data_IF_728372247905
#
_entry.id   IF_728372247905
#
_cell.length_a   1.000
_cell.length_b   1.000
_cell.length_c   1.000
_cell.angle_alpha   90.00
_cell.angle_beta   90.00
_cell.angle_gamma   90.00
#
_symmetry.space_group_name_H-M   'P 1'
#
loop_
_entity.id
_entity.type
_entity.pdbx_description
1 polymer ?
#
# COMPACT_ATOMS: atom_id res chain seq x y z
N UNK A 1 -1.29 -12.29 56.83
CA UNK A 1 -1.21 -13.31 55.86
C UNK A 1 -2.55 -13.43 56.24
N UNK A 2 -3.65 -12.22 55.81
CA UNK A 2 -5.16 -12.65 55.68
C UNK A 2 -6.41 -11.32 54.86
N UNK A 3 -5.25 -11.04 53.63
CA UNK A 3 -6.12 -10.07 53.34
C UNK A 3 -5.81 -9.86 51.87
N UNK A 4 -5.63 -10.95 51.18
CA UNK A 4 -5.30 -11.04 49.72
C UNK A 4 -5.97 -11.63 48.60
N UNK A 5 -7.49 -12.45 49.42
CA UNK A 5 -8.42 -13.35 48.38
C UNK A 5 -9.28 -12.86 47.85
N UNK A 6 -10.10 -11.42 48.04
CA UNK A 6 -10.83 -11.06 47.14
C UNK A 6 -10.47 -9.03 46.80
N UNK A 7 -9.25 -9.93 46.23
CA UNK A 7 -8.42 -8.36 45.10
C UNK A 7 -9.08 -8.38 43.61
N UNK A 8 -10.33 -7.16 43.17
CA UNK A 8 -10.63 -7.46 41.77
C UNK A 8 -9.49 -7.64 40.90
N UNK A 9 -9.71 -8.05 39.58
CA UNK A 9 -7.91 -7.70 38.66
C UNK A 9 -7.63 -6.30 38.33
N UNK A 10 -8.88 -5.80 38.52
CA UNK A 10 -8.77 -4.02 38.36
C UNK A 10 -7.36 -3.64 39.01
N UNK A 11 -7.58 -3.63 40.63
CA UNK A 11 -6.75 -3.65 41.87
C UNK A 11 -5.77 -4.26 41.49
N UNK A 12 -5.05 -5.47 41.57
CA UNK A 12 -4.03 -6.41 41.14
C UNK A 12 -3.45 -5.79 40.08
N UNK A 13 -4.00 -5.07 38.91
CA UNK A 13 -3.24 -4.23 37.73
C UNK A 13 -2.76 -3.04 38.24
N UNK A 14 -3.26 -2.21 39.28
CA UNK A 14 -3.01 -1.15 40.19
C UNK A 14 -1.89 -1.25 40.95
N UNK A 15 -1.72 -2.22 41.43
CA UNK A 15 -0.63 -2.71 42.66
C UNK A 15 0.14 -2.83 41.62
N UNK A 16 0.42 -3.68 40.50
CA UNK A 16 1.77 -3.98 39.81
C UNK A 16 2.33 -3.03 39.00
N UNK A 17 1.08 -1.54 38.62
CA UNK A 17 2.10 -0.68 38.23
C UNK A 17 2.34 -0.04 38.80
N UNK A 18 2.02 0.37 39.51
CA UNK A 18 2.80 1.32 41.08
C UNK A 18 4.28 0.70 41.44
N UNK A 19 4.33 -0.64 41.70
CA UNK A 19 5.43 -1.91 42.04
C UNK A 19 6.30 -1.45 41.12
N UNK A 20 6.26 -1.58 39.75
CA UNK A 20 7.00 -1.53 38.86
C UNK A 20 7.53 0.27 38.37
N UNK A 21 6.66 0.96 38.85
CA UNK A 21 6.78 2.67 38.72
C UNK A 21 8.05 3.06 39.87
N UNK A 22 7.69 2.35 41.43
CA UNK A 22 8.37 2.54 42.54
C UNK A 22 9.91 1.57 41.82
N UNK A 23 9.70 0.46 42.04
CA UNK A 23 11.36 0.01 41.70
C UNK A 23 11.94 0.15 40.49
N UNK A 24 11.73 1.65 39.23
CA UNK A 24 12.17 2.18 38.22
C UNK A 24 12.74 3.17 38.68
N UNK A 25 12.30 4.14 39.91
CA UNK A 25 12.33 5.19 40.37
C UNK A 25 13.42 4.99 41.32
N UNK A 26 13.72 3.61 41.79
CA UNK A 26 15.05 3.12 43.13
C UNK A 26 15.84 3.07 42.45
N UNK A 27 16.04 2.40 41.05
CA UNK A 27 16.95 2.36 39.85
C UNK A 27 17.45 3.53 39.42
N UNK A 28 16.61 4.64 39.22
CA UNK A 28 17.40 5.42 38.57
C UNK A 28 17.45 6.65 40.17
N UNK A 29 17.13 6.93 40.86
CA UNK A 29 17.81 7.12 42.80
C UNK A 29 19.22 6.25 42.40
N UNK A 30 19.36 4.93 42.51
CA UNK A 30 20.56 4.55 42.52
C UNK A 30 21.80 4.78 41.42
N UNK A 31 21.15 4.67 40.13
CA UNK A 31 22.02 5.79 39.39
C UNK A 31 22.42 6.90 39.41
N UNK A 32 21.52 7.58 39.59
CA UNK A 32 22.01 8.65 39.99
C UNK A 32 22.49 9.46 41.35
N UNK A 33 22.48 8.20 42.30
CA UNK A 33 23.47 8.65 43.72
C UNK A 33 24.71 7.84 43.18
N UNK A 34 25.12 6.91 42.15
CA UNK A 34 26.29 6.48 42.01
C UNK A 34 27.12 7.28 40.77
N UNK A 35 26.54 8.63 40.47
CA UNK A 35 27.20 9.50 39.00
C UNK A 35 27.93 10.77 40.32
N UNK A 36 27.56 11.27 41.78
CA UNK A 36 28.30 12.25 42.35
C UNK A 36 29.52 12.27 43.38
N UNK A 37 29.87 10.76 43.00
CA UNK A 37 31.28 11.05 43.65
C UNK A 37 32.70 10.18 42.42
N UNK A 38 33.00 10.93 41.69
CA UNK A 38 34.01 10.30 41.15
C UNK A 38 34.94 11.23 40.54
N UNK A 39 36.63 11.75 41.11
CA UNK A 39 36.84 13.14 40.06
C UNK A 39 37.73 11.78 38.92
N UNK A 40 37.87 12.76 37.76
CA UNK A 40 38.07 13.00 36.34
C UNK A 40 39.53 12.56 35.71
N UNK A 41 40.52 12.39 36.51
CA UNK A 41 41.88 12.00 36.25
C UNK A 41 42.67 10.73 35.79
N UNK A 42 41.95 9.71 36.43
CA UNK A 42 42.75 8.33 35.90
C UNK A 42 42.07 7.91 34.96
N UNK A 43 40.58 8.13 34.84
CA UNK A 43 40.01 7.25 33.49
C UNK A 43 40.58 7.10 32.11
N UNK A 44 41.31 8.17 31.57
CA UNK A 44 41.97 8.91 30.00
C UNK A 44 42.27 7.54 29.75
N UNK A 45 43.35 7.05 30.28
CA UNK A 45 44.30 5.65 29.94
C UNK A 45 43.77 4.50 30.04
N UNK A 46 42.63 4.12 31.17
CA UNK A 46 42.37 2.82 31.13
C UNK A 46 41.17 2.51 30.15
N UNK A 47 40.69 3.95 29.56
CA UNK A 47 39.31 4.18 28.95
C UNK A 47 39.52 3.58 27.49
N UNK A 48 41.11 3.87 27.10
CA UNK A 48 41.71 4.25 25.52
C UNK A 48 42.13 2.33 25.27
N UNK A 49 42.28 1.87 26.72
CA UNK A 49 42.68 0.15 26.37
C UNK A 49 41.42 -0.86 26.61
N UNK A 50 40.47 -0.05 27.14
CA UNK A 50 38.90 -1.01 27.57
C UNK A 50 38.21 -0.88 26.32
N UNK A 51 38.24 0.30 25.74
CA UNK A 51 37.40 0.48 24.55
C UNK A 51 37.80 -0.18 22.94
N UNK A 52 39.40 -0.29 23.25
CA UNK A 52 39.68 -0.96 22.16
C UNK A 52 39.48 -3.04 22.30
N UNK A 53 38.90 -3.19 23.26
CA UNK A 53 38.70 -4.22 23.33
C UNK A 53 37.40 -4.94 23.36
N UNK A 54 36.15 -3.76 23.95
CA UNK A 54 34.66 -3.97 23.36
C UNK A 54 34.10 -4.42 22.27
N UNK A 55 34.84 -3.60 20.85
CA UNK A 55 33.95 -3.29 19.40
C UNK A 55 34.88 -4.18 18.48
N UNK A 56 35.20 -5.51 18.67
CA UNK A 56 35.06 -6.54 17.57
C UNK A 56 34.16 -6.95 16.99
N UNK A 57 33.01 -6.47 17.66
CA UNK A 57 31.52 -7.60 16.70
C UNK A 57 30.60 -6.48 16.87
N UNK A 58 29.97 -5.81 15.87
CA UNK A 58 28.51 -5.07 15.98
C UNK A 58 27.73 -5.87 16.56
N UNK A 59 26.41 -5.66 16.93
CA UNK A 59 25.04 -6.32 17.91
C UNK A 59 24.56 -7.09 16.64
N UNK A 60 24.56 -8.22 16.99
CA UNK A 60 23.90 -9.50 15.77
C UNK A 60 22.56 -8.84 15.08
N UNK A 61 22.96 -8.32 13.68
CA UNK A 61 21.67 -7.98 13.29
C UNK A 61 20.76 -9.63 12.66
N UNK A 62 19.81 -9.40 13.11
CA UNK A 62 18.65 -11.00 12.71
C UNK A 62 18.59 -10.62 11.22
N UNK A 63 18.93 -9.37 10.94
CA UNK A 63 18.22 -9.29 9.08
C UNK A 63 19.49 -9.88 8.77
N UNK A 64 20.83 -10.08 8.60
CA UNK A 64 21.63 -10.80 7.99
C UNK A 64 21.74 -12.26 8.11
N UNK A 65 21.14 -12.76 9.05
CA UNK A 65 20.45 -14.31 9.53
C UNK A 65 19.40 -14.55 8.60
N UNK A 66 18.86 -13.71 9.06
CA UNK A 66 17.64 -14.40 8.02
C UNK A 66 18.24 -14.59 6.65
N UNK A 67 18.82 -13.26 5.64
CA UNK A 67 19.49 -13.66 4.57
C UNK A 67 20.53 -14.68 4.27
N UNK A 68 21.49 -14.87 5.08
CA UNK A 68 22.18 -16.16 4.95
C UNK A 68 21.68 -17.57 5.24
N UNK A 69 20.51 -17.23 6.01
CA UNK A 69 20.00 -18.60 6.45
C UNK A 69 18.36 -19.12 5.61
N UNK A 70 18.22 -18.29 4.78
CA UNK A 70 16.79 -18.22 3.80
C UNK A 70 16.98 -19.29 2.92
N UNK A 71 18.32 -19.89 2.75
CA UNK A 71 18.02 -20.91 1.62
C UNK A 71 18.38 -22.24 2.48
N UNK A 72 18.69 -22.16 3.08
CA UNK A 72 18.98 -23.10 4.04
C UNK A 72 17.44 -23.41 4.85
N UNK A 73 16.84 -22.88 5.42
CA UNK A 73 15.48 -23.21 6.01
C UNK A 73 14.22 -22.64 5.04
N UNK A 74 14.25 -23.67 3.60
CA UNK A 74 13.09 -23.77 2.87
C UNK A 74 12.27 -25.05 3.18
N UNK A 75 11.30 -25.08 2.72
CA UNK A 75 10.02 -26.23 2.66
C UNK A 75 9.98 -27.00 3.87
N UNK A 76 10.37 -28.12 3.85
CA UNK A 76 10.10 -28.48 5.41
C UNK A 76 11.22 -28.83 6.35
N UNK A 77 12.10 -28.40 6.03
CA UNK A 77 13.13 -27.16 6.54
C UNK A 77 12.70 -26.19 7.51
N UNK A 78 11.57 -25.51 7.01
CA UNK A 78 11.27 -24.07 7.56
C UNK A 78 11.00 -24.23 8.69
N UNK A 79 10.41 -25.34 8.77
CA UNK A 79 9.23 -25.91 9.87
C UNK A 79 10.16 -26.24 11.06
N UNK A 80 11.40 -26.92 11.05
CA UNK A 80 12.31 -26.80 12.08
C UNK A 80 12.18 -25.92 13.45
N UNK A 81 11.63 -26.64 14.64
CA UNK A 81 12.04 -25.80 15.62
C UNK A 81 13.08 -26.43 16.99
N UNK A 82 13.55 -27.54 16.61
CA UNK A 82 14.75 -28.67 17.71
C UNK A 82 16.29 -27.67 17.41
N UNK A 83 16.31 -27.69 18.18
CA UNK A 83 17.82 -26.50 18.50
C UNK A 83 19.25 -27.67 18.03
N UNK A 84 18.99 -28.97 18.02
CA UNK A 84 20.11 -29.97 17.78
C UNK A 84 20.06 -29.87 16.01
N UNK A 85 18.56 -30.32 15.38
CA UNK A 85 18.18 -30.08 13.70
C UNK A 85 18.94 -28.69 13.33
N UNK A 86 18.34 -27.94 13.91
CA UNK A 86 19.12 -26.08 13.70
C UNK A 86 20.36 -26.11 13.45
N UNK A 87 21.30 -26.54 14.20
CA UNK A 87 22.34 -26.44 14.34
C UNK A 87 22.95 -27.88 13.16
N UNK A 88 22.66 -28.72 13.07
CA UNK A 88 23.21 -29.84 12.24
C UNK A 88 23.38 -28.76 10.72
N UNK A 89 22.15 -28.69 10.55
CA UNK A 89 21.66 -27.72 9.41
C UNK A 89 22.44 -26.01 9.38
N UNK A 90 22.74 -25.74 9.91
CA UNK A 90 23.88 -24.41 9.94
C UNK A 90 25.28 -24.97 9.42
N UNK A 91 25.59 -26.18 10.62
CA UNK A 91 27.09 -26.61 10.11
C UNK A 91 27.22 -27.69 8.93
N UNK A 92 26.36 -28.27 8.36
CA UNK A 92 26.20 -28.81 7.20
C UNK A 92 26.39 -27.47 5.74
N UNK A 93 26.10 -26.46 5.87
CA UNK A 93 26.19 -25.12 5.14
C UNK A 93 27.17 -23.82 5.74
N UNK A 94 27.83 -24.37 6.70
CA UNK A 94 28.84 -23.38 7.07
C UNK A 94 30.12 -23.27 5.92
N UNK A 95 30.11 -24.16 5.10
CA UNK A 95 31.03 -23.71 3.55
C UNK A 95 30.84 -22.41 2.58
N UNK A 96 29.08 -22.13 3.04
CA UNK A 96 28.86 -21.23 2.33
C UNK A 96 29.44 -19.10 2.87
N UNK A 97 30.01 -18.77 2.17
CA UNK A 97 30.54 -17.37 2.86
C UNK A 97 29.87 -16.49 3.53
N UNK A 98 28.62 -16.42 3.70
CA UNK A 98 27.91 -15.37 4.25
C UNK A 98 27.63 -16.16 5.53
N UNK A 99 27.31 -17.77 5.68
CA UNK A 99 27.16 -18.31 7.11
C UNK A 99 28.50 -18.67 7.91
N UNK A 100 29.25 -18.64 7.00
CA UNK A 100 30.98 -18.69 7.77
C UNK A 100 31.23 -17.76 8.20
N UNK A 101 30.79 -16.45 7.94
CA UNK A 101 31.14 -14.97 7.88
C UNK A 101 30.33 -14.58 9.36
N UNK A 102 29.43 -15.66 9.04
CA UNK A 102 28.33 -15.04 10.31
C UNK A 102 29.28 -15.83 11.55
N UNK A 103 29.18 -16.70 11.81
CA UNK A 103 30.13 -18.15 12.51
C UNK A 103 31.17 -17.56 13.39
N UNK A 104 32.12 -16.89 12.08
CA UNK A 104 33.72 -16.27 12.79
C UNK A 104 32.86 -15.18 13.71
N UNK A 105 31.76 -14.48 13.74
CA UNK A 105 32.02 -13.01 14.25
C UNK A 105 31.42 -13.34 14.99
N UNK A 106 29.85 -14.14 15.08
CA UNK A 106 29.24 -14.63 16.43
C UNK A 106 28.71 -15.65 17.07
N UNK A 107 29.79 -16.47 17.33
CA UNK A 107 29.70 -17.95 17.46
C UNK A 107 28.04 -18.47 16.76
N UNK A 108 28.22 -19.85 16.80
CA UNK A 108 27.87 -20.92 16.36
C UNK A 108 26.76 -20.92 17.47
N UNK A 109 26.51 -20.80 18.33
CA UNK A 109 25.46 -20.58 19.29
C UNK A 109 24.45 -20.03 19.67
N UNK A 110 25.00 -18.17 19.02
CA UNK A 110 24.55 -17.35 19.59
C UNK A 110 23.32 -17.59 18.00
N UNK A 111 24.21 -17.56 17.11
CA UNK A 111 23.21 -17.95 15.44
C UNK A 111 22.37 -19.33 16.05
N UNK A 112 22.49 -20.16 16.27
CA UNK A 112 21.39 -21.23 16.93
C UNK A 112 20.10 -20.31 17.20
N UNK A 113 20.39 -19.73 18.32
CA UNK A 113 19.42 -19.11 18.98
C UNK A 113 18.72 -18.07 18.75
N UNK A 114 19.11 -17.07 17.74
CA UNK A 114 18.38 -16.06 16.49
C UNK A 114 17.52 -16.64 15.66
N UNK A 115 18.36 -18.08 14.84
CA UNK A 115 17.61 -18.75 13.45
C UNK A 115 16.50 -19.73 14.35
N UNK A 116 16.52 -19.73 15.57
CA UNK A 116 15.54 -20.62 16.71
C UNK A 116 14.22 -19.71 16.42
N UNK A 117 14.68 -18.60 16.92
CA UNK A 117 13.55 -17.46 17.12
C UNK A 117 12.67 -16.64 16.04
N UNK A 118 13.66 -16.92 14.91
CA UNK A 118 13.01 -16.38 13.51
C UNK A 118 12.06 -17.63 13.09
N UNK A 119 12.47 -19.30 13.33
CA UNK A 119 12.24 -20.07 12.84
C UNK A 119 10.88 -19.99 13.37
N UNK A 120 10.67 -20.01 15.26
CA UNK A 120 9.36 -19.45 15.97
C UNK A 120 8.77 -18.78 15.77
N UNK A 121 8.92 -17.57 14.80
CA UNK A 121 8.26 -16.67 14.47
C UNK A 121 7.45 -16.89 12.57
N UNK A 122 7.81 -17.96 12.18
CA UNK A 122 7.66 -18.60 10.90
C UNK A 122 8.36 -17.38 10.09
N UNK A 123 9.51 -17.20 10.06
CA UNK A 123 9.83 -16.30 9.01
C UNK A 123 10.55 -16.46 7.66
N UNK A 124 10.76 -17.53 8.35
CA UNK A 124 11.69 -18.53 6.78
C UNK A 124 10.16 -18.88 5.78
N UNK A 125 9.08 -19.56 6.79
CA UNK A 125 8.23 -20.40 5.85
C UNK A 125 7.26 -19.30 5.21
N UNK A 126 7.06 -17.88 5.77
CA UNK A 126 6.13 -16.90 5.45
C UNK A 126 6.43 -15.89 4.79
N UNK A 127 6.37 -15.43 3.66
CA UNK A 127 7.26 -14.55 3.17
C UNK A 127 6.65 -13.09 3.37
N UNK A 128 5.19 -13.40 3.92
CA UNK A 128 4.78 -12.55 4.81
C UNK A 128 5.19 -12.03 5.96
N UNK A 129 5.87 -12.80 6.41
CA UNK A 129 6.25 -12.53 8.10
C UNK A 129 7.84 -11.82 7.80
N UNK A 130 8.08 -12.25 6.71
CA UNK A 130 9.59 -12.22 6.46
C UNK A 130 9.29 -10.17 5.98
N UNK A 131 8.72 -10.18 5.40
CA UNK A 131 8.32 -8.72 4.99
C UNK A 131 7.58 -7.95 5.95
N UNK A 132 7.14 -8.69 7.54
CA UNK A 132 6.78 -7.48 8.32
C UNK A 132 7.85 -7.61 9.16
N UNK A 133 8.80 -8.48 9.29
CA UNK A 133 9.40 -8.45 10.04
C UNK A 133 11.25 -7.54 9.48
N UNK A 134 11.50 -7.61 8.25
CA UNK A 134 12.27 -6.48 7.94
C UNK A 134 11.73 -6.27 6.43
N UNK A 135 10.89 -5.34 6.43
CA UNK A 135 10.13 -4.15 5.49
C UNK A 135 11.37 -4.03 4.96
N UNK A 136 12.66 -3.75 5.17
CA UNK A 136 13.60 -2.99 4.47
C UNK A 136 14.59 -4.12 3.25
N UNK A 137 14.18 -5.42 3.72
CA UNK A 137 14.94 -6.14 2.33
C UNK A 137 14.06 -6.91 1.13
N UNK A 138 12.70 -6.06 1.37
CA UNK A 138 11.72 -6.59 0.32
C UNK A 138 11.28 -5.43 0.20
N UNK A 139 11.98 -4.49 -0.73
CA UNK A 139 11.88 -2.77 -1.24
C UNK A 139 10.60 -2.78 -2.28
N UNK A 140 10.06 -1.92 -2.47
CA UNK A 140 8.63 -2.14 -3.59
C UNK A 140 9.35 -2.39 -4.82
N UNK A 141 8.44 -3.33 -5.65
CA UNK A 141 8.93 -3.47 -7.27
C UNK A 141 9.37 -2.01 -7.51
N UNK A 142 10.24 -2.67 -9.14
CA UNK A 142 10.23 -1.35 -9.79
C UNK A 142 8.96 -0.75 -9.90
N UNK A 143 7.78 -1.58 -10.48
CA UNK A 143 6.34 -0.75 -10.80
C UNK A 143 5.94 0.22 -9.75
N UNK A 144 6.00 -0.58 -8.85
CA UNK A 144 5.36 0.25 -7.19
C UNK A 144 6.10 1.13 -7.17
N UNK A 145 7.59 1.17 -7.28
CA UNK A 145 8.25 2.47 -7.06
C UNK A 145 8.04 3.38 -8.42
N UNK A 146 7.92 2.95 -9.39
CA UNK A 146 7.47 4.13 -10.56
C UNK A 146 6.54 4.58 -9.95
N UNK A 147 5.45 3.97 -9.90
CA UNK A 147 4.06 4.36 -9.45
C UNK A 147 3.56 5.77 -8.28
N UNK A 148 4.57 5.64 -6.77
CA UNK A 148 4.89 6.13 -5.77
C UNK A 148 5.70 7.48 -6.45
N UNK A 149 6.65 7.45 -7.07
CA UNK A 149 7.74 8.80 -7.87
C UNK A 149 6.43 9.56 -8.57
N UNK A 150 5.79 8.69 -9.39
CA UNK A 150 5.05 9.44 -10.35
C UNK A 150 3.91 10.44 -9.41
N UNK A 151 3.56 9.50 -8.74
CA UNK A 151 2.16 9.91 -7.83
C UNK A 151 2.87 11.42 -6.87
N UNK A 152 4.39 11.28 -5.97
CA UNK A 152 4.72 12.06 -5.29
C UNK A 152 5.24 13.24 -6.43
N UNK A 153 5.38 13.55 -7.79
CA UNK A 153 6.21 14.22 -8.37
C UNK A 153 4.45 14.82 -9.10
N UNK A 154 3.76 14.29 -9.22
CA UNK A 154 2.09 14.49 -9.52
C UNK A 154 1.80 16.05 -8.64
N UNK A 155 1.96 15.45 -7.31
CA UNK A 155 1.85 16.30 -5.94
C UNK A 155 2.68 17.06 -5.98
N UNK A 156 3.72 17.25 -5.59
CA UNK A 156 4.99 17.90 -6.31
C UNK A 156 4.39 19.41 -7.33
N UNK A 157 4.11 19.23 -8.40
CA UNK A 157 3.87 20.05 -9.49
C UNK A 157 2.48 20.58 -9.02
N UNK A 158 1.12 20.15 -8.48
CA UNK A 158 0.07 20.47 -7.62
C UNK A 158 0.17 21.27 -6.93
N UNK A 159 0.78 21.00 -5.66
CA UNK A 159 1.39 22.11 -4.66
C UNK A 159 2.19 22.90 -5.00
N UNK A 160 2.99 23.07 -6.24
CA UNK A 160 3.70 24.29 -6.65
C UNK A 160 2.70 25.42 -7.70
N UNK A 161 1.85 24.67 -8.25
CA UNK A 161 0.63 25.25 -8.81
C UNK A 161 -0.09 25.83 -8.03
N UNK A 162 -0.46 25.25 -7.15
CA UNK A 162 -1.72 25.71 -6.17
C UNK A 162 -0.60 27.33 -5.13
N UNK A 163 0.46 27.17 -4.99
CA UNK A 163 1.40 28.02 -4.05
C UNK A 163 1.54 29.18 -5.20
N UNK A 164 1.66 29.09 -6.62
CA UNK A 164 2.27 30.27 -7.37
C UNK A 164 0.67 30.82 -7.85
N UNK A 165 -0.38 29.79 -7.99
CA UNK A 165 -1.63 30.87 -8.08
C UNK A 165 -1.99 31.73 -7.50
N UNK A 166 -2.05 31.21 -5.79
CA UNK A 166 -2.16 32.49 -4.76
C UNK A 166 -1.22 33.55 -4.90
N UNK A 167 0.19 33.21 -5.14
CA UNK A 167 1.44 34.24 -5.53
C UNK A 167 0.75 35.47 -6.18
N UNK A 168 -0.02 34.73 -7.67
CA UNK A 168 -0.44 36.12 -8.31
C UNK A 168 -1.18 37.03 -7.72
N UNK A 169 -2.51 36.17 -6.88
CA UNK A 169 -3.43 36.70 -6.80
C UNK A 169 -3.24 38.03 -5.39
N UNK A 170 -2.08 38.34 -4.94
CA UNK A 170 -1.77 38.89 -4.15
C UNK A 170 -0.62 40.30 -5.24
N UNK A 171 -0.12 40.06 -6.06
CA UNK A 171 0.04 40.92 -7.19
C UNK A 171 -0.73 41.75 -7.73
N UNK A 172 -1.95 41.31 -7.98
CA UNK A 172 -3.00 41.75 -9.16
C UNK A 172 -3.55 42.69 -7.72
N UNK A 173 -3.21 43.43 -7.22
CA UNK A 173 -4.09 44.98 -6.49
C UNK A 173 -4.96 45.28 -7.35
N UNK A 174 -6.12 44.94 -8.24
CA UNK A 174 -6.69 45.93 -9.03
C UNK A 174 -7.95 44.85 -8.64
N UNK A 175 -8.97 45.74 -8.04
CA UNK A 175 -10.61 46.07 -8.13
C UNK A 175 -11.30 44.49 -7.49
N UNK A 176 -12.31 44.23 -7.54
CA UNK A 176 -13.24 43.45 -7.70
C UNK A 176 -13.85 43.70 -8.61
N UNK A 177 -14.05 43.09 -9.41
CA UNK A 177 -15.44 43.22 -10.45
C UNK A 177 -16.16 42.02 -10.36
N UNK A 178 -17.30 43.09 -9.50
CA UNK A 178 -19.08 42.49 -9.19
C UNK A 178 -19.36 42.16 -11.00
N UNK A 179 -19.77 40.76 -10.76
CA UNK A 179 -20.35 40.10 -12.11
C UNK A 179 -21.57 40.25 -11.65
N UNK A 180 -22.65 40.74 -11.97
CA UNK A 180 -24.06 40.43 -11.99
C UNK A 180 -24.64 39.35 -12.90
N UNK A 181 -25.71 38.93 -12.63
CA UNK A 181 -25.59 37.60 -12.86
C UNK A 181 -26.53 37.56 -14.19
N UNK A 182 -25.71 36.80 -15.29
CA UNK A 182 -26.50 36.73 -16.59
C UNK A 182 -26.21 35.00 -16.76
N UNK A 183 -27.49 34.30 -17.04
CA UNK A 183 -27.92 33.17 -17.47
C UNK A 183 -27.51 32.33 -18.71
N UNK A 184 -27.67 30.82 -19.12
CA UNK A 184 -26.80 30.11 -19.48
C UNK A 184 -26.95 30.01 -20.95
N UNK A 185 -25.67 29.75 -21.37
CA UNK A 185 -25.32 29.46 -22.78
C UNK A 185 -24.39 28.27 -22.96
N UNK A 186 -25.22 26.98 -23.51
CA UNK A 186 -24.68 25.84 -23.40
C UNK A 186 -23.60 25.36 -24.49
N UNK A 187 -22.94 24.49 -24.83
CA UNK A 187 -21.86 23.41 -25.89
C UNK A 187 -20.58 23.86 -25.43
N UNK A 188 -19.52 22.76 -25.82
CA UNK A 188 -19.65 21.80 -25.46
C UNK A 188 -18.17 20.86 -24.92
N UNK A 189 -18.27 19.71 -25.33
CA UNK A 189 -17.40 18.82 -25.84
C UNK A 189 -15.64 18.74 -24.43
N UNK A 190 -15.91 17.55 -23.55
CA UNK A 190 -15.40 17.25 -23.20
C UNK A 190 -15.31 15.59 -22.95
N UNK A 191 -14.56 14.61 -24.03
CA UNK A 191 -14.84 13.49 -24.18
C UNK A 191 -14.70 12.45 -22.65
N UNK A 192 -16.13 11.91 -22.45
CA UNK A 192 -16.33 10.69 -21.39
C UNK A 192 -15.77 9.36 -22.01
N UNK A 193 -14.24 9.33 -21.79
CA UNK A 193 -13.48 7.64 -21.08
C UNK A 193 -14.68 6.92 -20.68
N UNK A 194 -14.64 5.65 -20.90
CA UNK A 194 -16.11 4.54 -20.33
C UNK A 194 -15.16 4.36 -18.91
N UNK A 195 -15.92 4.59 -17.50
CA UNK A 195 -15.45 4.58 -16.64
C UNK A 195 -15.85 2.78 -15.81
N UNK A 196 -14.67 1.93 -16.33
CA UNK A 196 -15.02 0.60 -15.52
C UNK A 196 -14.63 0.76 -14.14
N UNK A 197 -16.13 -0.06 -13.28
CA UNK A 197 -16.15 0.09 -12.10
C UNK A 197 -15.18 -0.71 -11.54
N UNK A 198 -14.09 -0.71 -11.06
CA UNK A 198 -13.33 -0.55 -9.97
C UNK A 198 -13.46 0.62 -9.14
N UNK A 199 -13.53 -0.14 -7.39
CA UNK A 199 -13.54 1.00 -6.74
C UNK A 199 -12.34 1.24 -6.67
N UNK A 200 -12.04 2.53 -7.08
CA UNK A 200 -10.72 3.62 -6.99
C UNK A 200 -10.06 3.13 -5.89
N UNK A 201 -8.89 2.45 -5.86
CA UNK A 201 -8.06 2.03 -4.25
C UNK A 201 -7.54 3.26 -4.59
N UNK A 202 -7.72 3.61 -3.40
CA UNK A 202 -7.35 5.58 -3.60
C UNK A 202 -5.73 5.27 -3.11
N UNK A 203 -4.72 5.51 -4.25
CA UNK A 203 -3.50 5.49 -4.25
C UNK A 203 -3.25 6.03 -3.07
N UNK A 204 -2.70 5.27 -1.63
CA UNK A 204 -2.14 5.22 -0.28
C UNK A 204 -0.76 6.81 -0.44
N UNK A 205 -0.33 6.56 -2.02
CA UNK A 205 0.98 8.17 -1.91
C UNK A 205 0.46 8.93 -3.39
N UNK A 206 0.83 9.91 -3.09
CA UNK A 206 1.45 10.99 -1.83
C UNK A 206 0.63 10.57 -0.37
N UNK A 207 1.93 10.55 0.62
CA UNK A 207 1.76 10.78 1.90
C UNK A 207 1.45 12.49 1.96
N UNK A 208 0.56 12.70 2.85
CA UNK A 208 -0.39 13.65 3.54
C UNK A 208 0.09 13.43 5.16
N UNK A 209 0.41 14.44 5.95
CA UNK A 209 0.02 14.50 7.40
C UNK A 209 -1.33 14.97 7.29
N UNK A 210 -1.82 14.65 8.70
CA UNK A 210 -2.87 15.31 9.38
C UNK A 210 -3.10 16.99 9.06
N UNK A 211 -3.84 17.61 8.43
CA UNK A 211 -4.15 19.08 7.87
C UNK A 211 -3.89 19.75 9.22
N UNK A 212 -4.51 19.61 10.10
CA UNK A 212 -4.39 20.69 11.16
C UNK A 212 -3.44 20.69 12.02
N UNK A 213 -2.16 19.76 11.87
CA UNK A 213 -0.69 19.12 12.35
C UNK A 213 0.18 20.27 11.67
N UNK A 214 -0.21 19.52 10.40
CA UNK A 214 0.48 20.62 8.97
C UNK A 214 0.63 22.44 8.62
N UNK A 215 -1.40 21.96 9.43
CA UNK A 215 -0.65 23.77 9.50
C UNK A 215 0.19 24.48 10.50
N UNK A 216 0.11 23.88 11.95
CA UNK A 216 0.59 23.97 13.34
C UNK A 216 1.90 24.08 12.55
N UNK A 217 2.57 22.91 12.10
CA UNK A 217 3.88 22.63 11.71
C UNK A 217 4.96 23.98 10.65
N UNK A 218 3.26 24.32 10.08
CA UNK A 218 4.23 25.33 9.36
C UNK A 218 4.00 27.00 9.75
N UNK A 219 2.74 27.22 10.86
CA UNK A 219 2.55 28.00 10.93
C UNK A 219 4.46 28.58 12.05
N UNK A 220 4.57 27.44 13.11
CA UNK A 220 5.89 27.19 13.36
C UNK A 220 6.92 27.55 13.62
N UNK A 221 6.86 26.95 12.34
CA UNK A 221 8.31 27.16 11.26
C UNK A 221 8.42 28.79 10.66
N UNK A 222 7.29 28.95 10.29
CA UNK A 222 7.29 30.72 10.30
C UNK A 222 7.47 31.57 10.88
N UNK A 223 7.19 30.98 12.19
CA UNK A 223 7.62 32.48 13.50
C UNK A 223 9.06 32.05 13.95
N UNK A 224 9.70 30.76 13.58
CA UNK A 224 11.30 30.41 13.87
C UNK A 224 11.90 31.31 12.85
N UNK A 225 11.77 31.15 11.58
CA UNK A 225 12.29 31.65 10.76
C UNK A 225 11.95 33.54 10.74
N UNK A 226 11.24 34.20 10.93
CA UNK A 226 10.96 35.52 11.47
C UNK A 226 11.46 35.86 12.66
N UNK A 227 11.75 34.87 13.61
CA UNK A 227 12.51 35.60 14.56
C UNK A 227 14.06 35.18 14.30
N UNK A 228 14.72 34.32 13.31
CA UNK A 228 16.27 34.16 12.81
C UNK A 228 16.21 35.71 12.10
N UNK A 229 15.55 36.20 11.18
CA UNK A 229 15.88 37.26 10.24
C UNK A 229 15.71 38.75 10.88
N UNK A 230 15.17 38.70 12.23
CA UNK A 230 14.89 39.90 12.88
C UNK A 230 16.17 39.90 13.72
N UNK A 231 16.53 38.73 14.46
CA UNK A 231 18.00 39.02 15.28
C UNK A 231 18.62 38.75 14.36
N UNK A 232 19.01 38.45 13.21
CA UNK A 232 20.20 38.61 12.11
C UNK A 232 19.99 40.23 11.64
N UNK A 233 18.92 40.69 11.49
CA UNK A 233 18.83 42.44 10.71
C UNK A 233 18.78 43.60 12.06
N UNK A 234 18.49 43.28 13.11
CA UNK A 234 18.52 43.73 14.15
C UNK A 234 20.08 44.23 14.47
N UNK A 235 21.23 43.04 14.31
CA UNK A 235 22.77 42.98 14.35
C UNK A 235 23.24 43.74 12.80
N UNK A 236 22.44 43.46 11.97
CA UNK A 236 23.23 43.72 10.39
C UNK A 236 22.50 45.05 9.77
N UNK A 237 21.35 44.95 9.91
CA UNK A 237 20.78 46.42 9.28
C UNK A 237 19.91 47.00 10.23
N UNK A 238 20.50 47.75 11.18
CA UNK A 238 19.10 48.34 12.50
C UNK A 238 18.67 49.57 11.86
N UNK A 239 19.04 50.12 11.23
CA UNK A 239 18.38 51.65 10.54
C UNK A 239 17.17 50.66 9.17
N UNK A 240 17.38 49.77 9.17
CA UNK A 240 16.46 49.11 7.97
C UNK A 240 15.08 48.72 8.95
N UNK A 241 15.16 48.35 10.15
CA UNK A 241 14.33 48.19 10.92
C UNK A 241 13.67 49.72 11.50
N UNK A 242 14.56 50.12 12.08
CA UNK A 242 13.97 51.21 12.25
C UNK A 242 13.13 52.64 10.93
N UNK A 243 13.68 52.97 9.84
CA UNK A 243 12.78 53.01 8.94
C UNK A 243 11.79 52.32 8.14
N UNK A 244 11.61 51.08 9.05
CA UNK A 244 10.21 50.41 8.61
C UNK A 244 9.04 50.07 9.89
N UNK A 245 9.37 50.58 10.66
CA UNK A 245 8.85 50.26 12.13
C UNK A 245 8.60 48.95 12.49
N UNK A 246 9.77 48.15 12.65
CA UNK A 246 9.56 46.94 12.58
C UNK A 246 10.46 46.40 14.10
N UNK A 247 9.57 46.86 15.10
CA UNK A 247 10.30 46.82 16.42
C UNK A 247 10.11 45.23 17.12
N UNK A 248 9.44 44.27 16.59
CA UNK A 248 9.45 43.09 16.77
C UNK A 248 9.55 41.98 15.42
N UNK A 249 9.96 40.42 15.82
CA UNK A 249 10.27 39.44 15.09
C UNK A 249 8.39 39.32 14.05
N UNK A 250 7.15 39.42 15.04
CA UNK A 250 6.45 39.06 14.54
C UNK A 250 5.57 40.64 13.26
N UNK A 251 5.82 41.39 13.74
CA UNK A 251 5.95 42.50 12.86
C UNK A 251 6.84 42.45 11.31
N UNK A 252 8.07 42.02 11.22
CA UNK A 252 8.98 41.12 10.35
C UNK A 252 8.12 39.71 9.19
N UNK A 253 7.34 40.46 8.77
CA UNK A 253 6.39 39.71 7.44
C UNK A 253 7.62 38.96 6.74
N UNK A 254 7.70 37.17 6.76
CA UNK A 254 8.50 37.08 6.59
C UNK A 254 8.74 36.89 4.62
N UNK A 255 7.94 36.66 3.43
CA UNK A 255 7.70 37.71 2.31
C UNK A 255 8.73 38.53 2.10
N UNK A 256 8.22 39.97 2.80
CA UNK A 256 8.81 40.73 2.63
C UNK A 256 10.29 41.32 3.38
N UNK A 257 10.42 40.54 4.43
CA UNK A 257 11.81 39.94 4.79
C UNK A 257 12.75 39.90 3.78
N UNK A 258 12.27 37.97 2.75
CA UNK A 258 12.76 37.83 1.60
C UNK A 258 13.32 38.12 0.60
N UNK A 259 12.08 39.15 0.28
CA UNK A 259 12.01 40.38 -0.85
C UNK A 259 13.39 41.63 -0.87
N UNK A 260 13.32 41.98 0.38
CA UNK A 260 14.46 42.80 0.87
C UNK A 260 15.72 41.92 0.83
N UNK A 261 15.96 41.15 1.25
CA UNK A 261 16.98 40.22 1.44
C UNK A 261 17.40 40.00 -0.36
N UNK A 262 16.58 39.50 -1.14
CA UNK A 262 17.06 39.43 -2.72
C UNK A 262 17.31 40.13 -3.36
N UNK A 263 16.54 41.70 -2.62
CA UNK A 263 16.66 42.91 -4.03
C UNK A 263 17.85 43.54 -3.53
N UNK A 264 18.25 43.54 -2.37
CA UNK A 264 19.68 43.51 -1.62
C UNK A 264 21.07 43.24 -2.36
N UNK A 265 20.49 41.43 -2.74
CA UNK A 265 21.91 40.89 -3.14
C UNK A 265 22.39 40.77 -2.27
N UNK A 266 21.74 40.08 -0.57
CA UNK A 266 22.25 40.09 0.53
C UNK A 266 23.62 38.63 0.26
N UNK A 267 24.94 38.53 0.04
CA UNK A 267 25.69 37.32 0.20
C UNK A 267 25.96 37.45 1.32
N UNK A 268 25.25 36.67 2.33
CA UNK A 268 25.40 35.54 3.62
C UNK A 268 26.94 35.01 2.98
N UNK A 269 28.31 34.98 3.77
CA UNK A 269 29.21 34.45 3.01
C UNK A 269 29.19 33.13 2.41
N UNK A 270 29.77 32.75 1.02
CA UNK A 270 29.99 32.03 0.31
C UNK A 270 29.43 31.49 -0.87
N UNK A 271 27.93 31.41 -0.57
CA UNK A 271 27.22 30.88 -1.77
C UNK A 271 25.98 31.70 -2.37
N UNK A 272 26.23 32.32 -3.09
CA UNK A 272 24.76 33.58 -3.54
C UNK A 272 23.65 32.94 -4.04
N UNK A 273 24.07 31.34 -4.69
CA UNK A 273 22.80 30.93 -5.52
C UNK A 273 22.19 29.81 -4.12
N UNK A 274 22.46 29.47 -3.66
CA UNK A 274 22.22 28.49 -2.69
C UNK A 274 21.46 29.43 -1.80
N UNK A 275 22.02 30.44 -1.23
CA UNK A 275 21.04 31.22 -0.45
C UNK A 275 19.41 31.44 -0.85
N UNK A 276 19.65 32.08 -2.53
CA UNK A 276 18.66 32.35 -3.33
C UNK A 276 17.61 31.51 -3.48
N UNK A 277 18.11 30.19 -3.95
CA UNK A 277 17.42 29.12 -3.60
C UNK A 277 16.24 28.86 -2.29
N UNK A 278 16.94 28.94 -1.17
CA UNK A 278 16.47 29.03 0.10
C UNK A 278 15.18 30.12 0.48
N UNK A 279 16.06 31.29 -0.06
CA UNK A 279 15.23 32.45 0.25
C UNK A 279 13.96 32.29 -0.40
N UNK A 280 13.67 31.52 -1.61
CA UNK A 280 12.38 31.79 -2.49
C UNK A 280 11.68 30.22 -1.89
N UNK A 281 12.53 29.11 -1.45
CA UNK A 281 11.77 28.17 -0.73
C UNK A 281 11.19 28.53 0.83
N UNK A 282 11.38 29.19 1.28
CA UNK A 282 10.68 30.29 2.80
C UNK A 282 9.87 30.93 2.44
N UNK A 283 9.86 31.74 1.10
CA UNK A 283 8.68 32.66 0.56
C UNK A 283 7.78 31.47 0.62
N UNK A 284 7.68 30.67 0.23
CA UNK A 284 6.72 29.43 0.02
C UNK A 284 6.14 28.77 0.95
N UNK A 285 6.88 28.45 2.23
CA UNK A 285 6.04 28.70 3.61
C UNK A 285 5.10 29.13 4.28
N UNK A 286 5.44 30.65 3.84
CA UNK A 286 4.49 31.63 4.36
C UNK A 286 2.97 30.94 3.28
N UNK A 287 3.38 30.37 2.07
CA UNK A 287 2.24 30.50 1.23
C UNK A 287 1.34 28.91 1.87
N UNK A 288 2.16 28.22 2.54
CA UNK A 288 1.72 27.09 2.92
C UNK A 288 0.65 27.46 4.45
N UNK A 289 1.80 28.11 5.20
CA UNK A 289 0.85 28.04 6.65
C UNK A 289 -0.45 28.88 6.29
N UNK A 290 0.02 30.94 5.84
CA UNK A 290 -1.27 31.57 5.66
C UNK A 290 -2.25 31.15 5.08
N UNK A 291 -2.00 30.92 3.63
CA UNK A 291 -3.13 30.19 2.61
C UNK A 291 -3.57 28.79 2.66
N UNK A 292 -2.85 27.97 4.02
CA UNK A 292 -3.52 26.51 4.06
C UNK A 292 -3.34 25.61 3.09
N UNK A 293 -2.51 25.71 2.03
CA UNK A 293 -2.20 24.80 0.95
C UNK A 293 -1.55 23.43 1.69
N UNK A 294 -1.94 22.63 1.24
CA UNK A 294 -2.23 21.24 1.43
C UNK A 294 -0.46 20.73 1.26
N UNK A 295 0.78 20.20 1.82
CA UNK A 295 1.61 20.01 1.07
C UNK A 295 1.55 18.43 1.57
N UNK A 296 2.62 17.55 0.66
CA UNK A 296 3.18 16.39 0.76
C UNK A 296 4.05 16.28 1.66
N UNK A 297 4.21 14.86 2.79
CA UNK A 297 4.92 14.54 3.80
C UNK A 297 6.33 15.11 3.37
N UNK A 298 6.61 15.16 2.16
CA UNK A 298 8.27 14.99 1.15
C UNK A 298 8.40 16.51 1.37
N UNK A 299 7.21 17.21 0.87
CA UNK A 299 7.42 18.57 0.55
C UNK A 299 7.76 18.99 2.16
N UNK A 300 6.89 18.67 2.96
CA UNK A 300 7.00 19.26 3.92
C UNK A 300 8.31 18.99 5.26
N UNK A 301 8.72 17.88 4.58
CA UNK A 301 10.33 17.62 5.54
C UNK A 301 11.18 18.51 4.12
N UNK A 302 11.57 18.87 2.62
CA UNK A 302 12.06 19.81 2.19
C UNK A 302 12.29 21.11 2.81
N UNK A 303 10.55 21.75 3.33
CA UNK A 303 10.50 22.96 4.03
C UNK A 303 11.02 23.03 4.70
N UNK A 304 11.22 22.25 5.53
CA UNK A 304 12.37 22.03 7.32
C UNK A 304 13.31 22.26 7.05
N UNK A 305 13.99 21.28 5.71
CA UNK A 305 15.47 21.27 5.41
C UNK A 305 16.12 22.79 5.01
N UNK A 306 15.32 22.94 4.30
CA UNK A 306 15.24 24.59 3.41
C UNK A 306 15.82 25.44 4.63
N UNK A 307 14.49 25.60 5.62
CA UNK A 307 14.80 26.53 6.96
C UNK A 307 15.76 26.50 7.43
N UNK A 308 16.03 25.06 8.08
CA UNK A 308 17.40 24.88 8.93
C UNK A 308 18.45 25.23 8.10
N UNK A 309 18.77 24.74 6.79
CA UNK A 309 19.70 25.74 5.70
C UNK A 309 19.81 27.43 5.97
N UNK A 310 18.70 27.59 5.98
CA UNK A 310 18.69 29.10 6.31
C UNK A 310 19.03 29.75 7.14
N UNK A 311 18.19 29.19 8.41
CA UNK A 311 18.92 29.68 9.96
C UNK A 311 20.24 29.20 10.25
N UNK A 312 21.03 28.12 9.68
CA UNK A 312 22.57 28.49 9.68
C UNK A 312 23.20 29.09 9.11
N UNK A 313 22.31 29.72 7.57
CA UNK A 313 23.27 30.75 7.37
C UNK A 313 23.39 32.03 7.77
N UNK A 314 22.00 32.50 8.65
CA UNK A 314 21.30 33.71 9.26
C UNK A 314 22.32 33.72 10.34
N UNK A 315 23.27 32.48 11.01
CA UNK A 315 23.93 32.14 12.20
C UNK A 315 23.28 32.39 13.36
N UNK A 316 22.24 31.88 13.15
CA UNK A 316 20.98 31.67 14.46
C UNK A 316 21.27 30.20 14.82
N UNK A 317 22.19 30.12 16.11
CA UNK A 317 21.70 29.17 16.78
C UNK A 317 20.68 28.48 17.22
N UNK A 318 20.23 29.46 18.41
CA UNK A 318 18.88 29.00 18.82
C UNK A 318 17.61 28.71 18.04
N UNK A 319 17.41 28.97 17.26
CA UNK A 319 16.14 28.96 16.36
C UNK A 319 16.92 27.79 15.32
N UNK A 320 17.96 27.59 14.78
CA UNK A 320 18.91 26.51 14.06
C UNK A 320 18.25 25.06 14.95
N UNK A 321 18.93 24.61 16.49
CA UNK A 321 18.95 24.09 16.98
C UNK A 321 17.19 23.80 17.45
N UNK A 322 16.26 24.34 17.27
CA UNK A 322 14.72 24.38 17.00
C UNK A 322 14.25 23.68 16.01
N UNK A 323 15.03 24.61 14.75
CA UNK A 323 14.51 23.78 13.35
C UNK A 323 14.67 22.06 13.40
N UNK A 324 15.89 22.08 13.44
CA UNK A 324 16.58 20.84 13.53
C UNK A 324 16.09 20.17 14.61
N UNK A 325 15.14 20.03 15.50
CA UNK A 325 14.41 19.73 16.20
C UNK A 325 13.17 18.76 15.65
N UNK A 326 12.49 19.94 15.31
CA UNK A 326 11.63 19.96 14.78
C UNK A 326 11.50 18.94 13.40
N UNK A 327 12.23 19.21 12.45
CA UNK A 327 13.06 18.16 11.43
C UNK A 327 13.14 16.98 11.43
N UNK A 328 13.70 16.40 12.76
CA UNK A 328 14.23 15.22 13.27
C UNK A 328 12.61 14.61 13.79
N UNK A 329 12.15 15.42 14.43
CA UNK A 329 10.81 14.47 14.91
C UNK A 329 9.67 14.34 13.98
N UNK A 330 9.58 15.13 13.12
CA UNK A 330 8.38 15.47 11.92
C UNK A 330 9.13 13.99 10.36
N UNK A 331 10.21 13.93 10.70
CA UNK A 331 10.92 12.65 9.80
C UNK A 331 10.63 11.46 10.60
N UNK A 332 10.90 11.22 11.56
CA UNK A 332 10.39 10.60 12.26
C UNK A 332 9.21 9.58 12.22
N UNK A 333 8.07 10.37 12.70
CA UNK A 333 6.78 10.50 12.30
C UNK A 333 6.15 10.01 10.82
N UNK A 334 6.84 10.70 9.76
CA UNK A 334 6.78 10.89 8.25
C UNK A 334 7.15 9.59 8.44
N UNK A 335 8.39 8.92 8.59
CA UNK A 335 9.09 7.51 8.24
C UNK A 335 8.11 6.39 8.70
N UNK A 336 7.13 6.66 10.24
CA UNK A 336 6.73 5.60 10.31
C UNK A 336 5.14 5.22 9.85
N UNK A 337 4.74 6.37 9.47
CA UNK A 337 3.46 6.78 8.65
C UNK A 337 3.74 6.03 7.03
N UNK A 338 4.85 6.51 6.94
CA UNK A 338 5.26 5.69 5.45
C UNK A 338 5.49 4.04 5.58
N UNK A 339 6.25 3.28 6.27
CA UNK A 339 5.80 2.24 6.48
C UNK A 339 4.76 1.41 6.91
N UNK A 340 3.55 2.01 7.66
CA UNK A 340 2.51 1.87 7.82
C UNK A 340 1.88 1.76 6.65
N UNK A 341 1.96 2.65 5.53
CA UNK A 341 0.83 2.87 4.56
C UNK A 341 1.92 1.91 3.60
N UNK A 342 3.10 1.11 3.48
CA UNK A 342 3.53 -0.01 2.50
C UNK A 342 2.82 -0.98 2.86
N UNK A 343 2.77 -1.10 4.17
CA UNK A 343 2.51 -2.37 5.08
C UNK A 343 0.64 -2.86 4.25
N UNK A 344 0.15 -1.70 4.92
CA UNK A 344 -1.05 -1.80 4.21
C UNK A 344 -1.52 -1.95 2.76
N UNK A 345 -0.80 -1.66 2.11
CA UNK A 345 -0.62 -1.81 0.59
C UNK A 345 0.48 -3.30 0.31
N UNK A 346 0.82 -3.70 0.80
CA UNK A 346 1.47 -5.30 0.77
C UNK A 346 0.48 -6.30 1.61
N UNK A 347 -0.21 -5.75 2.37
CA UNK A 347 -1.57 -7.35 2.83
C UNK A 347 -2.78 -6.73 2.06
N UNK A 348 -2.75 -5.42 1.17
CA UNK A 348 -3.84 -5.78 0.25
C UNK A 348 -3.61 -6.51 -1.26
N UNK A 349 -2.42 -6.47 -1.77
CA UNK A 349 -1.65 -6.75 -2.42
C UNK A 349 -1.95 -8.76 -2.89
N UNK A 350 -1.58 -9.11 -1.16
CA UNK A 350 -1.89 -10.36 -1.09
C UNK A 350 -3.44 -10.82 -1.12
N UNK A 351 -3.98 -10.52 -0.35
CA UNK A 351 -5.58 -10.48 -0.31
C UNK A 351 -6.46 -10.34 -1.92
N UNK A 352 -5.46 -9.45 -2.51
CA UNK A 352 -6.04 -9.72 -3.98
C UNK A 352 -5.87 -10.95 -4.82
N UNK A 353 -4.18 -11.01 -4.24
CA UNK A 353 -3.94 -12.49 -5.07
C UNK A 353 -4.05 -13.53 -4.58
N UNK A 354 -5.14 -13.76 -3.12
CA UNK A 354 -5.26 -14.75 -2.80
C UNK A 354 -6.72 -14.79 -3.56
N UNK A 355 -7.76 -13.77 -3.37
CA UNK A 355 -8.95 -13.25 -3.78
C UNK A 355 -8.96 -13.96 -5.81
N UNK A 356 -7.77 -13.73 -6.61
CA UNK A 356 -7.34 -14.03 -7.57
C UNK A 356 -7.56 -15.74 -7.97
N UNK A 357 -6.80 -16.47 -7.13
CA UNK A 357 -6.80 -17.79 -7.07
C UNK A 357 -7.80 -18.20 -7.25
N UNK A 358 -8.69 -18.13 -5.97
CA UNK A 358 -9.99 -18.36 -5.66
C UNK A 358 -10.76 -18.26 -6.56
N UNK A 359 -11.05 -17.38 -7.25
CA UNK A 359 -11.67 -16.84 -8.64
C UNK A 359 -11.42 -17.99 -9.82
N UNK A 360 -9.80 -18.17 -9.52
CA UNK A 360 -9.54 -18.90 -10.70
C UNK A 360 -10.04 -20.25 -10.76
N UNK A 361 -10.05 -20.88 -9.63
CA UNK A 361 -10.22 -22.47 -9.27
C UNK A 361 -11.47 -22.33 -9.07
N UNK A 362 -12.66 -21.99 -8.60
CA UNK A 362 -13.80 -21.88 -8.86
C UNK A 362 -14.05 -21.77 -10.31
N UNK A 363 -13.47 -20.63 -11.29
CA UNK A 363 -14.18 -20.93 -12.70
C UNK A 363 -13.61 -22.33 -13.10
N UNK A 364 -12.58 -23.14 -12.91
CA UNK A 364 -12.26 -24.38 -13.20
C UNK A 364 -13.10 -25.22 -12.75
N UNK A 365 -13.40 -25.31 -11.38
CA UNK A 365 -14.68 -25.79 -11.08
C UNK A 365 -15.99 -25.81 -11.76
N UNK A 366 -16.14 -24.77 -12.14
CA UNK A 366 -17.31 -24.61 -12.80
C UNK A 366 -17.46 -24.93 -14.10
N UNK A 367 -16.02 -24.84 -14.87
CA UNK A 367 -16.30 -25.13 -16.16
C UNK A 367 -16.60 -26.88 -16.36
N UNK A 368 -15.62 -27.63 -15.46
CA UNK A 368 -15.58 -29.09 -15.80
C UNK A 368 -16.72 -29.55 -14.80
N UNK A 369 -17.89 -28.80 -14.38
CA UNK A 369 -19.12 -29.47 -14.03
C UNK A 369 -20.12 -29.04 -15.43
N UNK A 370 -19.89 -28.31 -15.82
CA UNK A 370 -20.42 -28.04 -17.23
C UNK A 370 -20.32 -28.76 -18.01
N UNK A 371 -18.84 -29.02 -18.55
CA UNK A 371 -18.45 -30.41 -19.41
C UNK A 371 -19.13 -31.84 -19.08
N UNK A 372 -19.36 -31.96 -17.81
CA UNK A 372 -19.81 -33.28 -16.89
C UNK A 372 -20.85 -33.23 -17.51
N UNK A 373 -21.79 -32.15 -17.04
CA UNK A 373 -23.16 -32.08 -17.18
C UNK A 373 -23.70 -32.23 -19.52
N UNK A 374 -22.94 -31.81 -19.90
CA UNK A 374 -22.96 -31.69 -21.48
C UNK A 374 -22.39 -33.23 -21.87
N UNK A 375 -21.56 -33.73 -21.15
CA UNK A 375 -21.18 -34.96 -21.98
C UNK A 375 -22.13 -36.01 -21.36
N UNK A 376 -22.97 -35.60 -20.00
CA UNK A 376 -23.91 -36.81 -19.62
C UNK A 376 -25.32 -36.84 -20.28
N UNK A 377 -25.56 -35.07 -21.17
CA UNK A 377 -26.71 -35.46 -21.87
C UNK A 377 -26.39 -35.60 -23.00
N UNK A 378 -25.27 -35.87 -23.79
CA UNK A 378 -24.85 -36.34 -25.06
C UNK A 378 -24.92 -37.80 -24.90
N UNK A 379 -24.70 -38.75 -23.60
CA UNK A 379 -24.64 -40.06 -23.67
C UNK A 379 -26.30 -40.68 -23.41
N UNK A 380 -26.72 -39.63 -22.74
CA UNK A 380 -28.41 -39.93 -22.80
C UNK A 380 -29.35 -39.67 -24.19
N UNK A 381 -29.22 -38.84 -25.13
CA UNK A 381 -29.84 -38.13 -25.94
C UNK A 381 -29.49 -39.49 -26.96
N UNK A 382 -27.64 -40.15 -26.76
CA UNK A 382 -27.87 -41.18 -28.13
C UNK A 382 -28.00 -42.09 -27.92
N UNK A 383 -28.41 -42.76 -26.29
CA UNK A 383 -28.74 -43.96 -25.65
C UNK A 383 -30.63 -43.72 -26.05
N UNK A 384 -31.12 -42.40 -26.21
CA UNK A 384 -32.50 -42.42 -26.11
C UNK A 384 -32.82 -42.61 -27.86
N UNK A 385 -31.51 -42.27 -28.88
CA UNK A 385 -31.41 -42.19 -29.95
C UNK A 385 -31.80 -43.78 -31.15
N UNK A 386 -30.76 -44.53 -30.10
CA UNK A 386 -30.49 -45.91 -30.04
C UNK A 386 -31.57 -46.74 -30.17
N UNK A 387 -32.74 -46.23 -28.84
CA UNK A 387 -33.87 -47.29 -28.38
C UNK A 387 -35.06 -46.85 -29.52
N UNK A 388 -35.02 -45.82 -29.57
CA UNK A 388 -35.92 -45.11 -30.73
C UNK A 388 -35.94 -45.70 -32.16
N UNK A 389 -34.57 -45.88 -32.37
CA UNK A 389 -34.46 -46.32 -33.97
C UNK A 389 -34.73 -48.33 -33.62
N UNK A 390 -34.17 -48.38 -32.85
CA UNK A 390 -34.71 -50.47 -32.68
C UNK A 390 -36.49 -50.01 -32.40
N UNK A 391 -37.09 -49.28 -31.63
CA UNK A 391 -38.46 -49.34 -32.12
C UNK A 391 -39.25 -49.12 -33.30
N UNK A 392 -38.34 -48.63 -34.12
CA UNK A 392 -39.06 -48.48 -35.15
C UNK A 392 -38.37 -49.38 -36.50
N UNK A 393 -37.72 -49.65 -36.46
CA UNK A 393 -36.81 -51.15 -37.23
C UNK A 393 -37.83 -52.61 -36.61
N UNK A 394 -37.87 -52.87 -35.32
CA UNK A 394 -39.49 -53.63 -35.03
C UNK A 394 -40.44 -53.56 -35.59
N UNK A 395 -40.86 -51.99 -35.41
CA UNK A 395 -41.93 -51.71 -36.01
C UNK A 395 -42.45 -51.87 -38.07
N UNK A 396 -40.98 -51.53 -38.51
CA UNK A 396 -41.07 -51.97 -40.02
C UNK A 396 -40.73 -53.88 -40.52
N UNK A 397 -40.15 -54.02 -39.36
CA UNK A 397 -40.11 -55.79 -39.78
C UNK A 397 -42.17 -56.68 -39.55
N UNK A 398 -42.38 -55.96 -38.66
CA UNK A 398 -44.04 -56.15 -38.22
C UNK A 398 -44.79 -55.92 -39.66
N UNK A 399 -44.33 -54.89 -40.05
CA UNK A 399 -45.33 -54.61 -41.79
C UNK A 399 -45.19 -54.87 -42.54
N UNK A 400 -43.63 -55.61 -42.59
CA UNK A 400 -43.17 -56.74 -44.25
C UNK A 400 -43.54 -57.66 -43.89
N UNK A 401 -44.47 -58.51 -42.03
CA UNK A 401 -44.40 -59.97 -42.23
C UNK A 401 -46.01 -59.87 -42.41
N UNK A 402 -46.70 -58.93 -41.88
CA UNK A 402 -48.24 -58.43 -42.23
C UNK A 402 -48.46 -58.33 -43.54
N UNK A 403 -47.19 -58.33 -44.50
CA UNK A 403 -48.06 -58.07 -46.26
C UNK A 403 -47.73 -59.62 -46.96
N UNK A 404 -46.55 -60.04 -45.83
CA UNK A 404 -46.67 -61.46 -46.91
C UNK A 404 -47.71 -62.69 -46.01
N UNK A 405 -48.56 -62.03 -45.25
CA UNK A 405 -49.64 -63.14 -44.67
C UNK A 405 -50.97 -62.94 -45.56
N UNK A 406 -51.43 -61.80 -46.30
CA UNK A 406 -52.09 -61.83 -46.83
C UNK A 406 -52.81 -62.47 -48.47
N UNK A 407 -51.84 -63.36 -49.09
CA UNK A 407 -52.19 -63.86 -50.16
C UNK A 407 -52.65 -65.60 -50.30
N UNK A 408 -52.39 -66.26 -48.90
CA UNK A 408 -53.23 -67.37 -48.88
C UNK A 408 -54.27 -66.61 -47.67
N UNK A 409 -56.03 -66.67 -47.99
CA UNK A 409 -57.04 -66.76 -47.52
C UNK A 409 -58.16 -66.16 -48.67
N UNK A 410 -58.19 -66.56 -49.66
CA UNK A 410 -59.88 -66.30 -50.26
C UNK A 410 -60.62 -67.01 -49.94
N UNK A 411 -61.93 -66.87 -49.30
CA UNK A 411 -63.24 -67.49 -49.22
C UNK A 411 -64.49 -67.17 -48.79
N UNK A 412 -65.91 -66.57 -48.70
CA UNK A 412 -67.15 -66.52 -48.62
C UNK A 412 -67.84 -65.58 -47.36
N UNK A 413 -68.34 -64.74 -47.82
CA UNK A 413 -69.94 -64.61 -47.59
C UNK A 413 -70.69 -63.66 -46.67
N UNK A 414 -70.51 -62.40 -47.84
CA UNK A 414 -72.18 -61.81 -47.56
C UNK A 414 -72.59 -61.38 -46.35
N UNK A 415 -72.53 -59.88 -46.34
CA UNK A 415 -74.40 -59.21 -45.64
C UNK A 415 -74.69 -58.58 -44.57
N UNK A 416 -74.53 -57.14 -45.18
CA UNK A 416 -75.54 -56.40 -45.34
C UNK A 416 -75.80 -55.60 -43.98
N UNK A 417 -76.42 -54.22 -43.49
CA UNK A 417 -76.44 -53.49 -42.99
C UNK A 417 -76.31 -52.04 -42.25
N UNK A 418 -76.38 -51.01 -42.69
CA UNK A 418 -76.88 -49.77 -42.40
C UNK A 418 -76.85 -48.88 -40.78
N UNK A 419 -76.15 -48.02 -41.27
CA UNK A 419 -76.35 -46.34 -40.40
C UNK A 419 -76.35 -45.93 -39.53
N UNK A 420 -76.23 -44.45 -39.17
CA UNK A 420 -76.54 -43.75 -37.90
C UNK A 420 -74.94 -43.44 -37.04
N UNK A 421 -74.96 -41.73 -37.73
CA UNK A 421 -75.01 -40.28 -37.03
C UNK A 421 -74.76 -40.16 -35.93
N UNK A 422 -74.53 -38.69 -35.64
CA UNK A 422 -74.39 -38.03 -34.61
C UNK A 422 -73.27 -37.97 -33.83
N UNK A 423 -72.93 -36.91 -33.50
CA UNK A 423 -72.74 -35.38 -33.26
C UNK A 423 -73.03 -35.35 -31.65
N UNK A 424 -72.08 -34.60 -31.38
CA UNK A 424 -72.60 -33.35 -30.03
C UNK A 424 -72.18 -34.53 -28.35
N UNK A 425 -71.25 -33.17 -27.97
CA UNK A 425 -71.16 -31.86 -27.53
C UNK A 425 -69.97 -31.75 -26.89
N UNK A 426 -69.21 -31.06 -26.51
CA UNK A 426 -68.87 -29.95 -25.30
C UNK A 426 -68.94 -30.48 -23.75
N UNK A 427 -68.11 -30.20 -22.69
CA UNK A 427 -67.78 -29.10 -21.71
C UNK A 427 -66.78 -29.10 -20.70
N UNK A 428 -66.03 -28.53 -20.96
CA UNK A 428 -64.97 -28.06 -20.17
C UNK A 428 -65.80 -27.42 -18.86
N UNK A 429 -64.59 -27.08 -17.29
CA UNK A 429 -63.55 -26.81 -17.38
C UNK A 429 -62.99 -26.58 -15.63
N UNK A 430 -61.75 -26.04 -15.43
CA UNK A 430 -61.00 -25.81 -14.34
C UNK A 430 -60.34 -26.20 -13.33
N UNK A 431 -59.71 -26.83 -12.75
CA UNK A 431 -58.44 -24.68 -12.93
C UNK A 431 -56.73 -25.33 -12.28
N UNK A 432 -55.88 -25.24 -12.67
CA UNK A 432 -55.47 -23.34 -13.10
C UNK A 432 -53.88 -23.90 -12.58
N UNK A 433 -53.20 -23.21 -13.44
CA UNK A 433 -51.71 -22.19 -13.22
C UNK A 433 -51.02 -23.03 -12.28
N UNK A 434 -49.64 -22.65 -12.74
CA UNK A 434 -48.77 -21.57 -13.73
C UNK A 434 -47.13 -21.65 -13.45
N UNK A 435 -46.67 -21.62 -14.49
CA UNK A 435 -45.09 -21.14 -14.31
C UNK A 435 -44.43 -21.31 -15.34
N UNK A 436 -44.25 -20.05 -16.21
CA UNK A 436 -43.67 -19.77 -18.00
C UNK A 436 -42.29 -19.97 -17.36
N UNK A 437 -41.53 -20.33 -18.58
CA UNK A 437 -39.90 -20.01 -18.63
C UNK A 437 -39.08 -20.35 -19.98
N UNK A 438 -39.28 -19.67 -21.13
CA UNK A 438 -39.75 -19.67 -22.44
C UNK A 438 -37.95 -19.14 -22.41
N UNK A 439 -37.23 -19.87 -23.09
CA UNK A 439 -36.16 -19.49 -23.78
C UNK A 439 -35.96 -19.65 -25.41
N UNK A 440 -36.06 -18.79 -26.41
CA UNK A 440 -36.02 -19.24 -28.03
C UNK A 440 -34.69 -19.02 -28.32
N UNK A 441 -34.17 -20.30 -29.12
CA UNK A 441 -32.93 -20.69 -29.60
C UNK A 441 -33.89 -19.53 -31.33
N UNK A 442 -32.70 -19.05 -31.78
CA UNK A 442 -32.48 -18.64 -33.27
C UNK A 442 -31.01 -18.95 -33.38
N UNK A 443 -30.72 -19.29 -34.43
CA UNK A 443 -29.72 -19.83 -35.40
C UNK A 443 -28.48 -18.95 -35.95
N UNK A 444 -27.32 -19.31 -36.28
CA UNK A 444 -26.55 -19.76 -37.35
C UNK A 444 -26.11 -18.44 -38.11
N UNK A 445 -24.59 -18.53 -38.54
CA UNK A 445 -23.61 -17.49 -39.50
C UNK A 445 -22.32 -18.47 -39.05
N UNK A 446 -21.95 -18.91 -40.76
CA UNK A 446 -21.35 -19.93 -40.75
C UNK A 446 -19.57 -19.13 -41.50
N UNK A 447 -18.86 -20.63 -41.22
CA UNK A 447 -17.31 -20.37 -41.98
C UNK A 447 -17.08 -19.49 -42.84
N UNK A 448 -15.28 -19.25 -43.08
CA UNK A 448 -14.53 -18.84 -43.93
C UNK A 448 -13.36 -19.57 -43.26
N UNK A 449 -12.41 -20.49 -44.47
CA UNK A 449 -10.97 -20.88 -44.14
C UNK A 449 -10.60 -19.40 -45.46
N UNK A 450 -9.26 -18.81 -44.94
CA UNK A 450 -8.44 -18.85 -45.82
C UNK A 450 -6.67 -19.28 -45.60
N UNK A 451 -5.58 -19.60 -46.21
CA UNK A 451 -4.21 -19.71 -45.78
C UNK A 451 -3.76 -18.71 -46.43
N UNK A 452 -2.30 -18.76 -46.05
CA UNK A 452 -0.99 -17.89 -46.36
C UNK A 452 -0.31 -17.32 -45.09
N UNK A 453 1.00 -17.35 -44.90
CA UNK A 453 1.91 -18.03 -45.91
C UNK A 453 3.26 -16.80 -45.42
N UNK A 454 4.51 -17.90 -45.14
CA UNK A 454 5.48 -17.34 -44.37
C UNK A 454 6.08 -16.13 -45.89
N UNK A 455 7.04 -15.29 -45.37
CA UNK A 455 8.29 -14.77 -45.65
C UNK A 455 8.99 -13.48 -44.90
N UNK A 456 10.07 -14.15 -44.34
CA UNK A 456 11.26 -13.05 -44.05
C UNK A 456 11.54 -12.41 -45.49
N UNK A 457 12.34 -11.16 -45.06
CA UNK A 457 13.80 -10.50 -44.27
C UNK A 457 13.39 -8.92 -44.27
N UNK A 458 14.79 -8.61 -44.99
CA UNK A 458 15.24 -7.39 -43.74
C UNK A 458 15.42 -5.79 -44.10
N UNK A 459 16.35 -5.26 -42.90
CA UNK A 459 17.17 -4.54 -42.90
C UNK A 459 17.20 -3.69 -43.74
N UNK A 460 17.29 -2.30 -42.93
CA UNK A 460 17.78 -0.68 -43.46
C UNK A 460 18.01 0.39 -42.13
#
# INVERSE_FOLDING_TARGET
MNALNHATPREVKKAVSRFLLHSFLIEIIVLRASLDDFQPSTFRVVSVEIEAMANKNPPLDERAIFLALRHVFRGQNAEVRRPRLIRKLIQEHQGQGPIADLVRRHHIDVLCSAAQVLLSQEIFSSALKAKLRFPRLFGPSPTQSAEREASEARAARNEANAIEKIARIRCDGAKPKRKDPAAPTNAKGETLEPSSSHPDVQSLFPIYIPFNVQHKLMNQLQSLLECAFFDFSARTLPDTLRNRSWDCAEAMELNLCVDMFIRRKFCLAGTGNSILRLLRSVAKIRHAAVHRVRISAKGVLQFLQDAEGLAALLGDATQLARISKLRRDARKVIEELERNKQFLRARLDETLRQLACQRAELQRLESVAIAEMKREDDEYRAMAGLSLEAALEGSEASFVTAFEQEEEEDCMELRDGTNGVDEDNNTNPSGGCKGDGSWDLDSCGTEAEASIGTSEQPGH
#
